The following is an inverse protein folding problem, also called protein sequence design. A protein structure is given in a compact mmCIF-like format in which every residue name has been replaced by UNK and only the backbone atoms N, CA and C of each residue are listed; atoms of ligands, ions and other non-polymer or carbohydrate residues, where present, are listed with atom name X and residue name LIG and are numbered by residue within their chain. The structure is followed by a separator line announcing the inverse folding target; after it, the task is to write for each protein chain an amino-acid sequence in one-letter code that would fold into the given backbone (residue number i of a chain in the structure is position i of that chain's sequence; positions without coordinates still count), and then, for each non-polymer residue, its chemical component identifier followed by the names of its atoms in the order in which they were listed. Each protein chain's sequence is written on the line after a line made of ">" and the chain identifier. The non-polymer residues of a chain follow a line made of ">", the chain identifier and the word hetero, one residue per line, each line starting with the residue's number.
data_IF_556336520840
#
_entry.id   IF_556336520840
#
_cell.length_a   1.000
_cell.length_b   1.000
_cell.length_c   1.000
_cell.angle_alpha   90.00
_cell.angle_beta   90.00
_cell.angle_gamma   90.00
#
_symmetry.space_group_name_H-M   'P 1'
#
loop_
_entity.id
_entity.type
_entity.pdbx_description
1 polymer ?
#
# COMPACT_ATOMS: atom_id res chain seq x y z
N UNK A 1 10.26 -21.61 7.58
CA UNK A 1 9.76 -20.20 7.16
C UNK A 1 10.95 -19.10 7.77
N UNK A 2 11.46 -19.17 8.59
CA UNK A 2 12.55 -18.87 8.98
C UNK A 2 14.23 -19.22 8.20
N UNK A 3 14.20 -20.23 7.03
CA UNK A 3 14.97 -21.03 6.50
C UNK A 3 15.78 -20.09 5.69
N UNK A 4 15.05 -19.27 4.80
CA UNK A 4 15.00 -18.27 4.13
C UNK A 4 14.75 -16.64 4.46
N UNK A 5 14.86 -16.51 5.91
CA UNK A 5 14.55 -15.00 6.37
C UNK A 5 16.03 -14.22 6.11
N UNK A 6 16.16 -13.34 5.21
CA UNK A 6 16.50 -11.68 4.92
C UNK A 6 16.29 -10.09 6.04
N UNK A 7 17.49 -9.83 6.75
CA UNK A 7 17.21 -9.03 7.51
C UNK A 7 16.33 -7.58 5.82
N UNK A 8 16.84 -7.85 4.63
CA UNK A 8 16.07 -7.00 3.68
C UNK A 8 14.56 -7.09 3.43
N UNK A 9 13.76 -8.64 3.89
CA UNK A 9 12.53 -8.59 4.20
C UNK A 9 11.81 -8.21 4.80
N UNK A 10 12.03 -7.99 6.04
CA UNK A 10 11.90 -6.96 6.78
C UNK A 10 10.55 -5.82 6.51
N UNK A 11 11.19 -4.90 5.36
CA UNK A 11 10.65 -3.69 5.20
C UNK A 11 9.17 -4.20 4.41
N UNK A 12 9.35 -5.34 3.54
CA UNK A 12 8.16 -5.64 2.90
C UNK A 12 7.26 -6.52 3.45
N UNK A 13 7.97 -7.35 4.48
CA UNK A 13 6.62 -8.18 5.50
C UNK A 13 6.30 -7.58 6.33
N UNK A 14 6.49 -6.15 6.90
CA UNK A 14 5.97 -5.02 7.64
C UNK A 14 4.97 -4.35 7.12
N UNK A 15 5.16 -4.09 5.28
CA UNK A 15 4.31 -3.24 4.72
C UNK A 15 3.43 -4.54 4.16
N UNK A 16 3.70 -5.34 4.30
CA UNK A 16 2.68 -6.67 3.47
C UNK A 16 1.46 -6.81 5.27
N UNK A 17 1.78 -6.78 6.29
CA UNK A 17 0.73 -6.38 7.48
C UNK A 17 -0.07 -5.44 7.61
N UNK A 18 0.97 -3.95 7.04
CA UNK A 18 0.44 -2.70 7.27
C UNK A 18 -1.05 -2.83 5.94
N UNK A 19 -1.06 -3.14 4.82
CA UNK A 19 -1.66 -3.26 4.11
C UNK A 19 -3.08 -4.11 4.10
N UNK A 20 -2.59 -4.87 4.77
CA UNK A 20 -3.24 -6.25 4.79
C UNK A 20 -4.47 -6.05 5.87
N UNK A 21 -3.73 -5.64 6.85
CA UNK A 21 -4.63 -4.96 8.00
C UNK A 21 -5.64 -3.42 8.05
N UNK A 22 -4.91 -2.58 7.49
CA UNK A 22 -4.68 -1.06 7.20
C UNK A 22 -6.00 -0.74 5.87
N UNK A 23 -6.29 -1.84 4.95
CA UNK A 23 -7.11 -2.52 4.20
C UNK A 23 -8.21 -2.30 4.95
N UNK A 24 -8.76 -3.14 5.81
CA UNK A 24 -9.60 -3.16 6.71
C UNK A 24 -10.12 -1.99 7.57
N UNK A 25 -9.69 -0.94 7.44
CA UNK A 25 -9.71 0.90 8.39
C UNK A 25 -11.20 0.75 8.25
N UNK A 26 -11.89 0.64 7.40
CA UNK A 26 -13.50 0.74 6.91
C UNK A 26 -14.05 0.11 7.87
N UNK A 27 -13.92 -1.07 8.20
CA UNK A 27 -14.49 -2.17 9.38
C UNK A 27 -14.43 -1.48 10.48
N UNK A 28 -13.07 -1.37 11.00
CA UNK A 28 -12.45 -1.31 12.32
C UNK A 28 -13.11 0.52 13.14
N UNK A 29 -12.54 1.73 12.05
CA UNK A 29 -13.10 2.76 12.42
C UNK A 29 -14.05 3.54 11.59
N UNK A 30 -14.61 2.92 10.51
CA UNK A 30 -15.85 3.57 9.67
C UNK A 30 -15.04 4.09 8.00
N UNK A 31 -16.09 4.23 7.29
CA UNK A 31 -15.43 4.66 6.17
C UNK A 31 -15.35 6.24 5.90
N UNK A 32 -15.22 6.93 7.06
CA UNK A 32 -15.07 8.51 7.03
C UNK A 32 -13.76 8.53 7.41
N UNK A 33 -13.19 7.91 8.70
CA UNK A 33 -11.75 7.63 8.91
C UNK A 33 -10.73 7.24 8.32
N UNK A 34 -11.64 6.00 7.21
CA UNK A 34 -10.75 4.71 6.47
C UNK A 34 -10.46 6.52 5.21
N UNK A 35 -11.36 7.16 4.58
CA UNK A 35 -11.09 7.98 3.76
C UNK A 35 -10.49 9.28 4.59
N UNK A 36 -10.12 9.74 5.34
CA UNK A 36 -8.57 10.79 6.27
C UNK A 36 -7.76 10.09 6.45
N UNK A 37 -7.82 8.85 6.84
CA UNK A 37 -6.20 8.27 7.23
C UNK A 37 -5.49 8.03 5.40
N UNK A 38 -6.49 7.96 4.23
CA UNK A 38 -6.06 7.71 3.20
C UNK A 38 -4.85 9.41 2.49
N UNK A 39 -6.08 10.43 3.27
CA UNK A 39 -5.40 11.72 3.02
C UNK A 39 -6.66 12.39 1.90
N UNK A 40 -7.63 12.30 1.97
CA UNK A 40 -8.95 12.55 0.99
C UNK A 40 -9.46 14.04 2.12
N UNK A 41 -9.75 15.14 1.54
CA UNK A 41 -10.56 16.09 2.35
C UNK A 41 -11.19 15.52 3.32
N UNK A 42 -11.54 16.22 4.36
CA UNK A 42 -13.24 16.46 5.41
C UNK A 42 -14.09 16.25 4.20
N UNK A 43 -13.95 17.14 3.50
CA UNK A 43 -15.42 17.62 2.81
C UNK A 43 -15.84 15.98 2.09
N UNK A 44 -14.56 15.17 1.47
CA UNK A 44 -14.91 14.36 0.42
C UNK A 44 -15.40 12.82 1.80
N UNK A 45 -14.44 12.78 2.86
CA UNK A 45 -14.96 11.73 4.16
C UNK A 45 -16.14 12.03 4.34
N UNK A 46 -16.74 12.79 4.78
CA UNK A 46 -17.79 13.31 5.23
C UNK A 46 -19.50 12.61 4.21
N UNK A 47 -19.07 12.46 2.76
CA UNK A 47 -19.99 12.39 1.95
C UNK A 47 -20.30 10.67 1.75
N UNK A 48 -21.35 10.81 2.25
CA UNK A 48 -21.79 9.02 2.15
C UNK A 48 -22.13 8.19 1.04
N UNK A 49 -22.00 9.41 -0.04
CA UNK A 49 -21.13 8.57 -1.83
C UNK A 49 -19.83 7.87 -1.85
N UNK A 50 -19.01 8.30 -0.97
CA UNK A 50 -17.40 7.95 -1.46
C UNK A 50 -17.35 7.01 -0.67
N UNK A 51 -18.24 6.53 0.42
CA UNK A 51 -18.03 5.61 1.21
C UNK A 51 -18.12 3.92 0.49
N UNK A 52 -18.76 4.16 -0.27
CA UNK A 52 -18.54 2.70 -0.82
C UNK A 52 -17.25 2.30 -1.40
N UNK A 53 -16.97 3.40 -1.97
CA UNK A 53 -15.35 3.28 -2.86
C UNK A 53 -14.81 3.49 -1.87
N UNK A 54 -14.20 3.84 -0.53
CA UNK A 54 -13.36 3.36 0.06
C UNK A 54 -13.31 2.00 0.34
N UNK A 55 -14.77 1.19 0.28
CA UNK A 55 -14.57 -0.31 1.24
C UNK A 55 -14.15 -1.03 -0.11
N UNK A 56 -14.31 -0.44 -1.30
CA UNK A 56 -13.68 -0.91 -2.27
C UNK A 56 -12.04 -1.02 -2.53
N UNK A 57 -11.57 0.11 -2.22
CA UNK A 57 -10.92 0.54 -2.36
C UNK A 57 -9.70 -0.24 -1.22
N UNK A 58 -9.66 -0.13 -0.06
CA UNK A 58 -9.62 -0.76 1.26
C UNK A 58 -9.90 -2.38 1.24
N UNK A 59 -10.37 -3.03 0.68
CA UNK A 59 -10.55 -4.30 -0.47
C UNK A 59 -9.48 -4.76 -1.50
N UNK A 60 -8.91 -3.97 -2.41
CA UNK A 60 -7.78 -4.36 -3.42
C UNK A 60 -6.51 -4.19 -2.37
N UNK A 61 -6.36 -2.71 -1.55
CA UNK A 61 -5.30 -3.23 -0.64
C UNK A 61 -5.12 -3.91 0.15
N UNK A 62 -5.71 -4.64 0.76
CA UNK A 62 -5.85 -5.96 1.92
C UNK A 62 -5.52 -7.11 0.97
N UNK A 63 -5.84 -6.95 -0.60
CA UNK A 63 -5.82 -7.94 -1.43
C UNK A 63 -4.34 -8.11 -1.84
N UNK A 64 -3.73 -7.02 -1.94
CA UNK A 64 -2.26 -6.56 -1.79
C UNK A 64 -1.33 -7.47 -1.18
N UNK A 65 -1.68 -6.94 0.43
CA UNK A 65 -1.30 -7.28 1.36
C UNK A 65 -1.53 -8.83 1.66
N UNK A 66 -1.81 -9.23 1.36
CA UNK A 66 -2.11 -10.87 1.07
C UNK A 66 -1.62 -11.32 0.02
N UNK A 67 -1.58 -10.96 -0.95
CA UNK A 67 -0.75 -11.69 -2.25
C UNK A 67 0.87 -11.68 -1.62
N UNK A 68 1.40 -10.50 -0.89
CA UNK A 68 2.73 -10.32 -0.58
C UNK A 68 3.01 -11.71 0.52
N UNK A 69 1.67 -11.80 1.11
CA UNK A 69 2.10 -12.66 2.51
C UNK A 69 2.20 -13.85 1.75
N UNK A 70 1.32 -14.50 0.58
CA UNK A 70 1.61 -15.50 -0.27
C UNK A 70 2.74 -15.58 -1.33
N UNK A 71 3.36 -15.05 -1.49
CA UNK A 71 4.00 -14.75 -2.62
C UNK A 71 5.97 -15.21 -1.68
N UNK A 72 5.47 -14.28 -0.70
CA UNK A 72 6.59 -14.42 0.67
C UNK A 72 6.97 -16.11 1.03
N UNK A 73 5.57 -16.83 1.87
CA UNK A 73 5.49 -17.88 2.67
C UNK A 73 5.59 -19.08 1.57
N UNK A 74 5.36 -18.35 -0.13
CA UNK A 74 5.80 -19.55 -1.51
C UNK A 74 6.97 -19.46 -1.56
N UNK A 75 7.76 -18.46 -0.97
CA UNK A 75 9.36 -18.57 -1.51
C UNK A 75 9.39 -17.50 -2.61
N UNK A 76 8.22 -17.13 -3.44
CA UNK A 76 8.55 -16.41 -4.49
C UNK A 76 8.71 -14.56 -4.21
N UNK A 77 10.05 -14.84 -3.76
CA UNK A 77 10.65 -13.52 -3.78
C UNK A 77 10.94 -12.14 -4.81
N UNK A 78 11.20 -12.99 -6.00
CA UNK A 78 11.21 -12.09 -7.15
C UNK A 78 9.56 -11.48 -7.63
N UNK A 79 8.44 -12.78 -6.98
CA UNK A 79 7.20 -11.87 -7.08
C UNK A 79 7.13 -10.82 -5.95
N UNK A 80 7.26 -11.04 -5.53
CA UNK A 80 6.93 -10.05 -3.92
C UNK A 80 7.89 -8.64 -4.44
N UNK A 81 9.22 -8.53 -5.30
CA UNK A 81 9.66 -7.40 -5.99
C UNK A 81 8.60 -6.76 -7.03
N UNK A 82 7.92 -7.51 -7.68
CA UNK A 82 7.72 -6.74 -8.90
C UNK A 82 6.44 -6.78 -8.34
N UNK A 83 5.34 -6.95 -7.57
CA UNK A 83 4.02 -6.69 -7.08
C UNK A 83 4.54 -5.45 -6.56
N UNK A 84 5.73 -5.14 -5.40
CA UNK A 84 6.33 -3.81 -5.08
C UNK A 84 6.43 -2.92 -6.02
N UNK A 85 7.17 -3.07 -7.41
CA UNK A 85 7.08 -2.37 -8.31
C UNK A 85 6.13 -1.66 -9.23
N UNK A 86 5.07 -2.68 -9.04
CA UNK A 86 3.34 -1.88 -9.47
C UNK A 86 2.97 -1.20 -8.64
N UNK A 87 3.49 -0.79 -7.14
CA UNK A 87 3.41 0.31 -6.42
C UNK A 87 3.50 1.51 -6.90
N UNK A 88 4.29 1.50 -7.99
CA UNK A 88 4.35 2.93 -8.79
C UNK A 88 3.43 3.82 -9.20
N UNK A 89 2.82 2.86 -9.56
CA UNK A 89 1.21 3.08 -10.47
C UNK A 89 0.43 4.09 -9.77
N UNK A 90 0.40 3.05 -8.29
CA UNK A 90 -0.37 3.83 -7.48
C UNK A 90 0.34 5.14 -6.79
N UNK A 91 1.61 5.52 -6.86
CA UNK A 91 2.36 6.26 -6.34
C UNK A 91 2.01 7.86 -7.43
N UNK A 92 1.99 7.69 -8.55
CA UNK A 92 0.87 8.55 -9.36
C UNK A 92 -0.31 8.36 -9.09
N UNK A 93 -1.24 7.78 -9.76
CA UNK A 93 -2.54 7.57 -9.44
C UNK A 93 -3.05 9.11 -8.02
N UNK A 94 -2.58 8.17 -6.81
CA UNK A 94 -2.58 8.99 -5.75
C UNK A 94 -2.19 10.38 -5.33
N UNK A 95 -0.81 10.17 -6.28
CA UNK A 95 -0.18 12.29 -6.35
C UNK A 95 -1.43 12.69 -6.96
N UNK A 96 -1.51 12.35 -7.90
CA UNK A 96 -2.69 13.35 -8.53
C UNK A 96 -3.84 13.56 -8.18
N UNK A 97 -4.42 12.83 -7.42
CA UNK A 97 -5.77 12.48 -6.45
C UNK A 97 -5.49 13.18 -5.65
N UNK A 98 -4.59 13.37 -4.96
CA UNK A 98 -4.37 13.92 -3.64
C UNK A 98 -3.80 15.53 -3.66
N UNK A 99 -3.31 15.88 -5.00
CA UNK A 99 -2.82 17.25 -4.96
C UNK A 99 -3.86 17.90 -5.66
N UNK A 100 -4.95 17.22 -5.99
CA UNK A 100 -6.49 18.30 -6.56
C UNK A 100 -7.64 17.87 -5.12
N UNK A 101 -7.88 16.86 -4.38
CA UNK A 101 -8.83 16.32 -3.51
C UNK A 101 -8.17 16.28 -1.78
N UNK A 102 -7.29 15.94 -1.75
CA UNK A 102 -6.74 15.78 -0.83
C UNK A 102 -6.13 17.21 0.61
N UNK A 103 -6.08 16.29 1.59
CA UNK A 103 -5.53 17.18 2.88
C UNK A 103 -4.10 18.00 2.40
N UNK A 104 -3.99 19.22 2.73
CA UNK A 104 -2.62 19.83 2.76
C UNK A 104 -1.40 18.74 3.36
N UNK A 105 -0.43 18.20 2.56
CA UNK A 105 0.63 17.56 2.63
C UNK A 105 0.79 15.99 2.40
N UNK A 106 -0.59 15.68 1.98
CA UNK A 106 -1.28 14.19 1.33
C UNK A 106 -0.67 13.74 0.16
N UNK A 107 -0.70 14.63 -0.77
CA UNK A 107 0.01 14.32 -2.71
C UNK A 107 1.48 13.86 -2.15
N UNK A 108 1.86 14.90 -1.45
CA UNK A 108 3.57 14.41 -1.30
C UNK A 108 4.03 13.53 -0.48
N UNK A 109 2.79 13.69 0.64
CA UNK A 109 3.51 11.88 1.53
C UNK A 109 2.71 10.62 0.38
N UNK A 110 1.94 10.79 -0.10
CA UNK A 110 1.17 9.49 -0.76
C UNK A 110 2.44 9.05 -1.88
N UNK A 111 2.51 9.99 -2.75
CA UNK A 111 4.07 10.07 -4.13
C UNK A 111 4.70 9.59 -3.49
N UNK A 112 5.46 9.86 -2.07
CA UNK A 112 6.81 10.02 -2.04
C UNK A 112 7.02 8.60 -1.16
N UNK A 113 6.33 8.08 -0.29
CA UNK A 113 6.54 6.54 0.64
C UNK A 113 6.17 5.25 -0.55
N UNK A 114 5.24 5.49 -1.54
CA UNK A 114 5.12 4.57 -2.40
C UNK A 114 6.24 4.24 -3.71
N UNK A 115 6.69 5.97 -3.72
CA UNK A 115 7.78 5.27 -4.16
C UNK A 115 8.77 4.85 -4.26
N UNK A 116 9.14 5.22 -2.59
CA UNK A 116 10.29 4.46 -2.18
C UNK A 116 10.07 2.57 -1.94
N UNK A 117 8.70 2.53 -1.79
CA UNK A 117 8.25 1.02 -2.07
C UNK A 117 8.33 0.54 -3.61
N UNK A 118 7.78 1.08 -4.42
CA UNK A 118 8.25 1.11 -5.81
C UNK A 118 9.91 0.83 -6.28
N UNK A 119 10.49 1.68 -5.91
CA UNK A 119 11.97 1.30 -5.78
C UNK A 119 12.92 0.23 -5.45
N UNK A 120 11.82 -0.14 -4.48
CA UNK A 120 12.40 -1.09 -3.54
C UNK A 120 12.30 -2.28 -4.30
N UNK A 121 10.97 -2.74 -4.88
CA UNK A 121 10.93 -3.66 -5.56
C UNK A 121 11.08 -3.74 -7.24
N UNK A 122 11.45 -2.18 -7.88
CA UNK A 122 12.20 -2.16 -9.02
C UNK A 122 13.50 -2.94 -8.66
N UNK A 123 14.25 -2.40 -8.07
CA UNK A 123 15.90 -2.79 -7.62
C UNK A 123 15.59 -4.46 -7.09
N UNK A 124 14.76 -4.95 -6.74
CA UNK A 124 15.07 -6.64 -6.58
C UNK A 124 15.45 -6.36 -4.98
N UNK A 125 15.06 -5.58 -4.37
CA UNK A 125 15.80 -5.47 -2.77
C UNK A 125 15.60 -6.56 -1.93
N UNK A 126 14.33 -7.62 -2.16
CA UNK A 126 13.85 -8.53 -1.32
C UNK A 126 14.54 -9.40 -1.79
N UNK A 127 14.20 -10.14 -3.05
CA UNK A 127 15.05 -11.06 -3.50
C UNK A 127 16.38 -11.14 -3.67
N UNK A 128 17.48 -10.11 -3.71
CA UNK A 128 18.71 -9.98 -3.37
C UNK A 128 19.11 -10.09 -4.94
N UNK A 129 18.54 -9.90 -6.05
CA UNK A 129 18.85 -10.18 -7.52
C UNK A 129 20.17 -9.52 -7.67
N UNK A 130 20.33 -7.88 -6.98
CA UNK A 130 21.49 -7.48 -7.63
C UNK A 130 22.24 -7.41 -6.52
N UNK A 131 22.43 -8.02 -5.90
CA UNK A 131 22.83 -7.79 -4.18
C UNK A 131 23.97 -8.99 -3.65
#
# INVERSE_FOLDING_TARGET
>A
MLDHFALRHIPPLLLSTIWTFGGLMYYSHGPEEAILTYGLSPRIASSPAAWPLIRVEGSRVTTIGLALWGTYLGGHLEAMDIILACVGWMAVTDGLVCAKDGAPGSARMRATYQSVVALWGLFGMTSGRYI
#
